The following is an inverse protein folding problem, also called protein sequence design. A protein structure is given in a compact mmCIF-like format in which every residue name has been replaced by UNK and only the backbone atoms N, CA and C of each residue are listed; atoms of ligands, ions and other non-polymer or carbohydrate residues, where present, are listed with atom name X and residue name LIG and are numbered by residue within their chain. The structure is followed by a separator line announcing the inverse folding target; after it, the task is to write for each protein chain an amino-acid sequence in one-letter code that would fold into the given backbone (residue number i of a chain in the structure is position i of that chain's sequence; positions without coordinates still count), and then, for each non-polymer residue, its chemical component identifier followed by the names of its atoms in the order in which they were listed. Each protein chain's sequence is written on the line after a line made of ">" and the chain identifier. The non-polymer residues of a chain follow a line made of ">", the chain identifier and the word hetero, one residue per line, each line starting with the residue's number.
data_IF_219568630317
#
_entry.id   IF_219568630317
#
_cell.length_a   1.000
_cell.length_b   1.000
_cell.length_c   1.000
_cell.angle_alpha   90.00
_cell.angle_beta   90.00
_cell.angle_gamma   90.00
#
_symmetry.space_group_name_H-M   'P 1'
#
loop_
_entity.id
_entity.type
_entity.pdbx_description
1 polymer ?
#
# COMPACT_ATOMS: atom_id res chain seq x y z
N UNK A 1 9.26 9.43 0.33
CA UNK A 1 8.01 10.35 0.73
C UNK A 1 8.97 11.51 0.94
N UNK A 2 7.46 12.26 0.21
CA UNK A 2 7.90 13.71 0.12
C UNK A 2 6.98 14.55 0.80
N UNK A 3 7.98 15.80 1.58
CA UNK A 3 7.27 16.82 2.59
C UNK A 3 7.57 18.16 2.64
N UNK A 4 6.36 19.01 2.27
CA UNK A 4 6.98 20.19 2.47
C UNK A 4 7.06 20.68 4.26
N UNK A 5 7.78 21.15 5.15
CA UNK A 5 8.23 20.96 6.23
C UNK A 5 8.80 22.40 6.44
N UNK A 6 8.27 23.10 7.56
CA UNK A 6 8.85 24.44 8.16
C UNK A 6 10.20 23.46 9.47
N UNK A 7 11.13 24.01 9.45
CA UNK A 7 12.06 23.05 10.50
C UNK A 7 12.25 24.03 11.34
N UNK A 8 11.85 24.48 12.16
CA UNK A 8 12.14 25.98 12.98
C UNK A 8 12.86 25.15 14.05
N UNK A 9 14.36 26.19 13.77
CA UNK A 9 15.37 26.33 14.42
C UNK A 9 16.03 27.48 15.64
N UNK A 10 16.60 26.68 16.55
CA UNK A 10 16.60 28.18 17.99
C UNK A 10 18.17 27.43 18.33
N UNK A 11 19.00 28.67 18.42
CA UNK A 11 20.16 28.63 18.97
C UNK A 11 20.94 29.78 19.53
N UNK A 12 22.10 29.61 20.40
CA UNK A 12 22.49 30.68 21.16
C UNK A 12 23.75 31.09 20.33
N UNK A 13 23.94 32.49 20.05
CA UNK A 13 25.56 32.62 19.83
C UNK A 13 26.46 33.68 20.22
N UNK A 14 26.47 34.06 20.95
CA UNK A 14 27.64 34.60 21.88
C UNK A 14 28.43 35.75 20.97
N UNK A 15 28.59 34.84 19.79
CA UNK A 15 28.95 36.57 19.20
C UNK A 15 28.24 37.90 18.51
N UNK A 16 26.73 37.42 18.59
CA UNK A 16 25.90 37.96 18.40
C UNK A 16 24.75 38.74 19.26
N UNK A 17 25.52 38.75 20.30
CA UNK A 17 25.21 39.15 21.73
C UNK A 17 25.80 41.16 21.48
N UNK A 18 24.38 42.00 21.47
CA UNK A 18 25.01 43.80 21.89
C UNK A 18 23.86 43.73 22.81
N UNK A 19 24.50 44.56 23.51
CA UNK A 19 23.33 45.90 24.46
C UNK A 19 22.52 47.11 23.75
N UNK A 20 21.22 46.40 23.66
CA UNK A 20 19.88 47.66 22.92
C UNK A 20 20.68 49.36 23.31
N UNK A 21 21.05 49.31 24.90
CA UNK A 21 21.60 50.93 24.71
C UNK A 21 22.54 51.69 24.46
N UNK A 22 23.29 50.97 23.88
CA UNK A 22 24.66 50.81 22.66
C UNK A 22 23.79 52.02 21.04
N UNK A 23 23.07 50.79 20.65
CA UNK A 23 22.60 50.70 19.32
C UNK A 23 21.03 51.19 19.14
N UNK A 24 20.45 52.15 20.02
CA UNK A 24 19.48 53.21 20.19
C UNK A 24 17.97 52.24 20.25
N UNK A 25 18.07 51.25 21.52
CA UNK A 25 17.28 50.26 21.51
C UNK A 25 16.63 49.81 20.61
N UNK A 26 17.62 48.95 20.10
CA UNK A 26 17.26 47.93 18.89
C UNK A 26 17.61 46.20 19.74
N UNK A 27 15.92 45.54 20.27
CA UNK A 27 16.20 44.38 20.46
C UNK A 27 16.30 43.20 20.01
N UNK A 28 15.65 43.45 18.07
CA UNK A 28 16.18 42.27 17.54
C UNK A 28 16.07 42.67 15.77
N UNK A 29 16.89 41.95 15.13
CA UNK A 29 17.11 42.10 13.58
C UNK A 29 16.84 40.52 13.17
N UNK A 30 16.82 40.67 11.79
CA UNK A 30 16.75 40.48 10.76
C UNK A 30 17.63 40.12 9.62
N UNK A 31 18.53 39.20 10.01
CA UNK A 31 19.81 38.66 9.36
C UNK A 31 19.87 37.77 8.69
N UNK A 32 20.23 37.81 6.90
CA UNK A 32 20.57 36.63 6.22
C UNK A 32 21.02 35.59 6.33
N UNK A 33 20.50 34.48 6.11
CA UNK A 33 20.78 33.06 7.31
C UNK A 33 22.37 32.78 6.62
N UNK A 34 22.61 33.33 5.65
CA UNK A 34 23.74 32.69 4.91
C UNK A 34 25.38 33.53 5.71
N UNK A 35 25.37 34.92 5.86
CA UNK A 35 25.74 36.07 6.69
C UNK A 35 26.13 35.37 8.46
N UNK A 36 25.52 34.12 8.90
CA UNK A 36 25.77 33.95 9.97
C UNK A 36 26.14 32.53 10.00
N UNK A 37 26.39 32.04 11.45
CA UNK A 37 26.68 30.36 11.52
C UNK A 37 25.74 30.04 11.88
N UNK A 38 25.10 28.83 11.11
CA UNK A 38 23.98 28.12 11.61
C UNK A 38 24.25 26.88 11.56
N UNK A 39 23.77 25.62 11.94
CA UNK A 39 23.80 24.71 12.39
C UNK A 39 23.23 23.31 11.37
N UNK A 40 24.21 22.29 10.91
CA UNK A 40 24.27 22.06 9.71
C UNK A 40 23.45 20.48 9.91
N UNK A 41 21.93 21.35 10.74
CA UNK A 41 21.21 20.04 10.98
C UNK A 41 20.50 19.19 9.21
N UNK A 42 20.72 17.81 8.93
CA UNK A 42 20.24 17.26 7.97
C UNK A 42 19.83 16.08 7.74
N UNK A 43 18.68 15.99 7.09
CA UNK A 43 17.90 14.52 6.71
C UNK A 43 18.88 13.39 6.49
N UNK A 44 19.19 12.56 7.21
CA UNK A 44 19.97 11.49 7.11
C UNK A 44 19.67 10.28 5.80
N UNK A 45 18.18 9.87 6.22
CA UNK A 45 17.64 8.85 5.34
C UNK A 45 17.07 9.70 3.92
N UNK A 46 17.66 10.82 3.48
CA UNK A 46 17.50 11.46 2.06
C UNK A 46 17.59 10.56 0.71
N UNK A 47 16.69 10.86 0.24
CA UNK A 47 16.76 9.70 -1.51
C UNK A 47 17.20 10.64 -2.32
N UNK A 48 17.08 11.95 -2.61
CA UNK A 48 17.62 12.77 -3.31
C UNK A 48 18.75 13.06 -3.85
N UNK A 49 19.86 12.99 -2.78
CA UNK A 49 21.45 13.46 -2.85
C UNK A 49 22.05 14.80 -2.67
N UNK A 50 20.49 15.53 -2.01
CA UNK A 50 20.23 16.87 -1.64
C UNK A 50 20.23 17.25 -0.32
N UNK A 51 21.22 17.47 0.19
CA UNK A 51 20.99 17.36 1.58
C UNK A 51 20.68 18.82 2.43
N UNK A 52 20.91 20.44 1.46
CA UNK A 52 20.58 21.40 1.96
C UNK A 52 19.52 21.95 1.73
N UNK A 53 18.99 23.09 2.55
CA UNK A 53 17.69 23.68 2.35
C UNK A 53 17.81 24.62 0.84
N UNK A 54 16.61 24.34 -0.01
CA UNK A 54 16.20 24.72 -0.89
C UNK A 54 16.57 26.88 -0.76
N UNK A 55 15.73 26.77 -0.09
CA UNK A 55 15.53 28.12 0.36
C UNK A 55 16.12 29.28 1.60
N UNK A 56 17.25 29.71 1.24
CA UNK A 56 18.07 30.38 2.49
C UNK A 56 16.99 31.72 3.08
N UNK A 57 16.06 31.64 4.13
CA UNK A 57 15.27 32.89 4.84
C UNK A 57 16.48 33.43 5.68
N UNK A 58 15.54 34.41 6.25
CA UNK A 58 16.43 35.29 6.97
C UNK A 58 16.27 34.89 8.58
N UNK A 59 17.16 34.70 8.81
CA UNK A 59 17.00 34.32 10.37
C UNK A 59 16.75 35.58 11.55
N UNK A 60 16.29 35.54 12.79
CA UNK A 60 15.65 36.48 13.60
C UNK A 60 16.75 36.51 14.50
N UNK A 61 17.56 37.30 14.98
CA UNK A 61 18.30 37.48 15.94
C UNK A 61 17.67 38.43 17.50
N UNK A 62 18.00 37.80 18.19
CA UNK A 62 17.55 38.80 19.54
C UNK A 62 18.96 39.35 20.13
N UNK A 63 18.85 40.22 20.89
CA UNK A 63 19.78 41.15 21.53
C UNK A 63 20.92 40.30 22.60
N UNK A 64 19.92 39.26 23.23
CA UNK A 64 20.34 37.98 23.93
C UNK A 64 21.12 37.51 23.76
N UNK A 65 21.99 37.13 22.32
CA UNK A 65 22.56 36.33 21.44
C UNK A 65 21.48 35.07 20.86
N UNK A 66 20.49 35.01 21.14
CA UNK A 66 19.35 34.01 20.82
C UNK A 66 19.23 34.35 18.98
N UNK A 67 19.21 33.67 18.30
CA UNK A 67 18.78 33.00 16.93
C UNK A 67 17.83 32.06 16.51
N UNK A 68 16.60 32.55 15.82
CA UNK A 68 15.82 32.06 15.38
C UNK A 68 15.40 32.05 13.99
N UNK A 69 15.50 30.44 13.15
CA UNK A 69 15.48 30.31 11.90
C UNK A 69 14.58 29.35 11.27
N UNK A 70 13.37 29.57 10.69
CA UNK A 70 12.61 28.77 10.59
C UNK A 70 12.06 28.53 8.82
N UNK A 71 13.10 27.57 8.20
CA UNK A 71 13.36 27.58 6.62
C UNK A 71 12.37 26.87 6.18
N UNK A 72 11.79 27.01 5.05
CA UNK A 72 10.74 26.24 4.89
C UNK A 72 11.48 24.99 4.16
N UNK A 73 11.62 23.82 3.55
CA UNK A 73 12.45 22.65 3.03
C UNK A 73 11.44 21.33 2.26
N UNK A 74 11.46 21.04 1.70
CA UNK A 74 11.13 19.90 1.03
C UNK A 74 12.11 19.07 0.55
N UNK A 75 11.84 18.26 1.82
CA UNK A 75 12.63 16.64 2.09
C UNK A 75 11.91 15.77 1.27
N UNK A 76 12.76 15.07 0.72
CA UNK A 76 12.44 13.55 0.19
C UNK A 76 13.36 12.17 1.03
N UNK A 77 12.83 12.12 1.97
CA UNK A 77 13.04 11.19 3.05
C UNK A 77 12.90 9.41 1.81
N UNK A 78 14.13 8.25 2.51
CA UNK A 78 13.72 7.43 2.11
C UNK A 78 12.90 6.27 2.89
N UNK A 79 12.04 5.77 2.26
CA UNK A 79 10.62 5.05 3.09
C UNK A 79 10.56 3.83 2.67
N UNK A 80 10.89 2.75 3.45
CA UNK A 80 10.40 0.77 2.88
C UNK A 80 8.73 0.75 2.89
N UNK A 81 8.45 0.51 1.80
CA UNK A 81 7.09 0.19 1.47
C UNK A 81 6.59 -1.33 1.81
N UNK A 82 5.48 -1.20 2.59
CA UNK A 82 5.25 -2.96 3.16
C UNK A 82 3.74 -2.89 1.96
N UNK A 83 3.90 -3.63 1.37
CA UNK A 83 2.91 -4.22 0.37
C UNK A 83 1.91 -4.96 0.10
N UNK A 84 2.11 -6.03 1.29
CA UNK A 84 1.94 -7.19 2.16
C UNK A 84 -0.13 -6.44 2.14
N UNK A 85 -1.05 -5.47 2.77
CA UNK A 85 -1.81 -5.77 2.24
C UNK A 85 -2.44 -4.76 1.38
N UNK A 86 -1.48 -4.12 0.47
CA UNK A 86 -1.96 -3.20 -0.48
C UNK A 86 -3.64 -3.85 -1.29
N UNK A 87 -4.84 -2.62 -1.47
CA UNK A 87 -4.14 -0.83 -0.92
C UNK A 87 -4.42 -0.76 0.12
N UNK A 88 -4.68 -1.33 0.89
CA UNK A 88 -5.74 -1.35 2.54
C UNK A 88 -4.18 -1.76 3.55
N UNK A 89 -3.32 -1.06 2.40
CA UNK A 89 -1.90 -0.66 3.47
C UNK A 89 -1.69 0.51 4.28
N UNK A 90 -1.16 0.16 5.24
CA UNK A 90 -0.27 1.51 6.58
C UNK A 90 1.08 1.46 6.26
N UNK A 91 1.18 2.73 6.41
CA UNK A 91 3.02 2.97 5.80
C UNK A 91 3.68 3.87 6.99
N UNK A 92 4.85 3.10 7.35
CA UNK A 92 5.42 3.98 8.31
C UNK A 92 6.29 4.22 7.95
N UNK A 93 6.75 5.58 7.88
CA UNK A 93 7.60 6.47 7.38
C UNK A 93 8.67 7.42 8.07
N UNK A 94 9.90 6.80 8.48
CA UNK A 94 11.03 7.62 9.43
C UNK A 94 11.64 8.98 8.75
N UNK A 95 11.57 9.96 9.70
CA UNK A 95 12.67 11.17 9.26
C UNK A 95 13.52 11.11 10.02
N UNK A 96 14.83 10.69 9.84
CA UNK A 96 15.77 11.08 10.72
C UNK A 96 16.78 12.66 10.16
N UNK A 97 16.48 13.18 11.41
CA UNK A 97 17.18 14.60 11.08
C UNK A 97 18.61 14.90 12.40
N UNK A 98 19.81 14.87 11.96
CA UNK A 98 21.01 14.88 12.81
C UNK A 98 21.66 16.49 12.21
N UNK A 99 23.31 16.43 13.03
CA UNK A 99 24.21 17.20 12.26
C UNK A 99 25.02 16.46 11.62
N UNK A 100 25.46 16.63 10.43
CA UNK A 100 26.36 16.45 9.26
C UNK A 100 27.59 15.73 10.09
N UNK A 101 28.23 17.08 10.74
CA UNK A 101 29.92 17.32 10.78
C UNK A 101 29.93 17.49 12.33
N UNK A 102 29.02 17.60 13.08
CA UNK A 102 29.32 17.85 14.69
C UNK A 102 29.02 16.78 15.33
N UNK A 103 29.55 15.88 15.98
CA UNK A 103 29.78 15.02 17.09
C UNK A 103 28.54 15.63 18.34
N UNK A 104 28.10 14.46 19.00
CA UNK A 104 27.31 14.30 20.65
C UNK A 104 27.07 15.68 21.22
N UNK A 105 28.96 15.63 21.55
CA UNK A 105 29.57 16.33 22.83
C UNK A 105 30.14 18.31 22.25
N UNK A 106 29.68 18.29 20.81
CA UNK A 106 30.17 19.68 20.04
C UNK A 106 28.03 19.98 19.84
N UNK A 107 27.47 19.40 19.74
CA UNK A 107 26.13 19.72 19.56
C UNK A 107 25.21 20.05 20.30
N UNK A 108 25.48 18.97 21.76
CA UNK A 108 24.81 19.20 23.05
C UNK A 108 24.60 20.94 23.21
N UNK A 109 25.97 20.95 23.27
CA UNK A 109 26.56 22.50 23.66
C UNK A 109 26.38 24.02 22.59
N UNK A 110 26.05 23.30 21.71
CA UNK A 110 25.95 24.22 20.06
C UNK A 110 24.07 24.67 19.67
N UNK A 111 23.40 22.88 19.27
CA UNK A 111 22.36 23.01 18.93
C UNK A 111 20.72 22.35 20.13
N UNK A 112 20.81 23.69 20.58
CA UNK A 112 19.48 23.69 21.67
C UNK A 112 18.29 23.37 20.82
N UNK A 113 17.91 23.46 19.48
CA UNK A 113 15.88 22.33 18.77
C UNK A 113 16.83 21.07 19.56
N UNK A 114 17.22 19.95 19.71
CA UNK A 114 16.83 19.33 20.19
C UNK A 114 16.60 18.86 21.50
N UNK A 115 16.90 20.25 22.55
CA UNK A 115 16.30 19.59 23.63
C UNK A 115 14.79 19.40 23.72
N UNK A 116 13.44 20.31 23.21
CA UNK A 116 12.58 19.91 22.71
C UNK A 116 12.07 18.37 22.59
N UNK A 117 12.42 17.79 21.61
CA UNK A 117 12.34 16.68 21.02
C UNK A 117 13.31 15.15 21.76
N UNK A 118 12.42 14.10 21.41
CA UNK A 118 12.85 12.73 22.02
C UNK A 118 14.64 12.99 21.04
N UNK A 119 15.18 12.85 21.91
CA UNK A 119 16.61 12.71 21.63
C UNK A 119 17.17 11.09 21.47
N UNK A 120 17.32 10.66 20.04
CA UNK A 120 18.16 9.44 20.18
C UNK A 120 19.72 9.31 19.93
N UNK A 121 20.46 8.76 21.01
CA UNK A 121 21.54 8.20 21.20
C UNK A 121 22.22 7.04 20.28
N UNK A 122 23.47 7.72 19.23
CA UNK A 122 23.64 5.96 19.23
C UNK A 122 25.22 5.98 18.84
N UNK A 123 25.96 5.23 19.34
CA UNK A 123 27.41 5.02 19.27
C UNK A 123 27.60 4.39 17.93
N UNK A 124 28.96 4.28 17.57
CA UNK A 124 29.17 3.72 16.20
C UNK A 124 30.40 3.42 16.47
N UNK A 125 31.22 1.54 16.16
CA UNK A 125 31.97 1.16 16.15
C UNK A 125 33.34 1.73 15.76
N UNK A 126 33.34 3.09 14.80
CA UNK A 126 34.42 4.00 14.85
C UNK A 126 34.88 5.31 16.05
N UNK A 127 34.13 5.40 16.67
CA UNK A 127 34.35 6.22 17.82
C UNK A 127 33.40 6.66 18.92
N UNK A 128 33.79 6.96 20.21
CA UNK A 128 33.48 7.01 21.27
C UNK A 128 32.34 8.03 21.59
N UNK A 129 32.55 9.06 20.64
CA UNK A 129 30.95 10.57 20.86
C UNK A 129 30.16 9.71 20.38
N UNK A 130 29.11 10.02 21.35
CA UNK A 130 27.69 9.96 20.91
C UNK A 130 26.84 10.78 19.55
N UNK A 131 26.51 9.68 18.34
CA UNK A 131 25.90 11.06 17.51
C UNK A 131 24.27 10.97 17.63
N UNK A 132 23.69 11.91 17.62
CA UNK A 132 22.57 12.60 17.85
C UNK A 132 21.40 13.01 16.85
N UNK A 133 20.65 12.11 17.33
CA UNK A 133 19.32 12.02 15.91
C UNK A 133 17.93 12.42 16.71
N UNK A 134 17.16 12.85 15.81
CA UNK A 134 16.12 13.04 16.00
C UNK A 134 14.93 12.23 15.07
N UNK A 135 14.39 10.99 15.47
CA UNK A 135 13.86 10.43 14.71
C UNK A 135 12.17 10.96 14.61
N UNK A 136 11.29 10.79 13.41
CA UNK A 136 10.52 11.34 13.40
C UNK A 136 9.53 10.53 12.49
N UNK A 137 8.96 9.58 13.29
CA UNK A 137 7.94 8.50 12.70
C UNK A 137 6.71 9.08 11.84
N UNK A 138 5.85 8.73 10.94
CA UNK A 138 5.11 9.29 10.13
C UNK A 138 4.22 8.13 9.84
N UNK A 139 3.08 7.79 10.37
CA UNK A 139 2.21 6.50 10.01
C UNK A 139 1.11 7.15 9.11
N UNK A 140 1.02 6.63 8.07
CA UNK A 140 0.21 7.24 7.17
C UNK A 140 -0.61 5.76 6.44
N UNK A 141 -1.76 5.96 6.50
CA UNK A 141 -3.31 5.13 5.64
C UNK A 141 -3.51 5.43 4.38
N UNK A 142 -3.64 4.47 3.68
CA UNK A 142 -4.14 4.96 1.95
C UNK A 142 -5.68 5.17 1.98
N UNK A 143 -5.77 6.16 1.11
CA UNK A 143 -7.58 5.84 0.78
C UNK A 143 -7.59 4.96 -0.21
N UNK A 144 -8.27 4.27 -0.29
CA UNK A 144 -8.21 2.98 -0.82
C UNK A 144 -9.60 3.19 -2.27
N UNK A 145 -10.36 3.81 -1.80
CA UNK A 145 -11.63 4.42 -2.70
C UNK A 145 -11.35 4.21 -4.13
N UNK A 146 -10.41 4.77 -4.62
CA UNK A 146 -9.82 4.77 -5.88
C UNK A 146 -9.56 3.21 -6.15
N UNK A 147 -8.70 2.44 -5.83
CA UNK A 147 -8.45 1.33 -6.20
C UNK A 147 -9.35 0.22 -6.23
N UNK A 148 -10.47 0.58 -5.18
CA UNK A 148 -11.08 -0.57 -5.06
C UNK A 148 -12.74 -0.18 -6.18
N UNK A 149 -12.38 0.88 -6.63
CA UNK A 149 -13.79 1.10 -8.02
C UNK A 149 -12.93 0.60 -9.30
N UNK A 150 -11.68 1.21 -9.20
CA UNK A 150 -10.80 1.12 -10.63
C UNK A 150 -10.11 -0.62 -10.97
N UNK A 151 -9.48 -1.30 -9.42
CA UNK A 151 -8.70 -2.76 -9.63
C UNK A 151 -9.85 -3.88 -8.99
N UNK A 152 -10.39 -3.65 -7.92
CA UNK A 152 -11.02 -4.55 -7.04
C UNK A 152 -12.50 -4.49 -7.83
N UNK A 153 -13.60 -4.36 -8.03
CA UNK A 153 -14.72 -3.77 -8.79
C UNK A 153 -14.42 -4.98 -10.32
N UNK A 154 -13.30 -4.36 -11.02
CA UNK A 154 -13.62 -4.97 -11.92
C UNK A 154 -12.94 -6.53 -12.06
N UNK A 155 -12.59 -7.02 -11.24
CA UNK A 155 -11.19 -8.07 -10.62
C UNK A 155 -12.30 -9.27 -10.37
N UNK A 156 -13.66 -8.92 -9.08
CA UNK A 156 -13.85 -9.01 -8.38
C UNK A 156 -15.32 -9.71 -9.64
N UNK A 157 -15.64 -8.65 -10.48
CA UNK A 157 -16.46 -9.02 -11.91
C UNK A 157 -15.82 -9.60 -12.88
N UNK A 158 -14.77 -9.99 -12.89
CA UNK A 158 -13.84 -11.16 -13.80
C UNK A 158 -13.81 -12.22 -13.48
N UNK A 159 -13.97 -12.54 -12.40
CA UNK A 159 -13.84 -13.80 -11.26
C UNK A 159 -15.08 -14.30 -11.16
N UNK A 160 -16.32 -13.85 -11.16
CA UNK A 160 -17.86 -14.12 -11.39
C UNK A 160 -18.12 -14.54 -12.86
N UNK A 161 -17.38 -13.87 -13.69
CA UNK A 161 -17.47 -14.42 -15.48
C UNK A 161 -16.73 -15.80 -14.98
N UNK A 162 -15.79 -16.15 -14.68
CA UNK A 162 -15.51 -17.13 -14.59
C UNK A 162 -16.27 -18.16 -14.49
N UNK A 163 -17.92 -18.44 -13.50
CA UNK A 163 -18.28 -18.90 -12.81
C UNK A 163 -19.14 -19.26 -14.04
N UNK A 164 -19.86 -17.74 -14.87
CA UNK A 164 -20.55 -17.93 -16.15
C UNK A 164 -20.30 -18.97 -17.37
N UNK A 165 -18.96 -19.35 -17.36
CA UNK A 165 -18.36 -20.29 -18.43
C UNK A 165 -19.05 -20.99 -18.28
N UNK A 166 -19.08 -22.10 -17.10
CA UNK A 166 -19.90 -23.20 -16.51
C UNK A 166 -20.95 -23.10 -16.96
N UNK A 167 -22.19 -22.37 -16.99
CA UNK A 167 -23.31 -22.01 -17.46
C UNK A 167 -23.63 -22.17 -18.51
N UNK A 168 -22.61 -21.60 -19.53
CA UNK A 168 -23.08 -21.54 -21.06
C UNK A 168 -23.08 -22.67 -21.56
N UNK A 169 -23.99 -23.04 -22.40
CA UNK A 169 -24.45 -24.45 -22.77
C UNK A 169 -22.89 -24.64 -24.08
N UNK A 170 -22.27 -25.53 -23.89
CA UNK A 170 -21.78 -26.31 -25.26
C UNK A 170 -21.58 -26.20 -26.37
N UNK A 171 -23.00 -25.95 -27.14
CA UNK A 171 -23.93 -25.90 -27.97
C UNK A 171 -23.18 -24.29 -29.27
N UNK A 172 -22.89 -23.57 -28.09
CA UNK A 172 -23.00 -22.15 -28.76
C UNK A 172 -21.13 -21.85 -28.93
N UNK A 173 -20.41 -22.93 -29.07
CA UNK A 173 -18.90 -23.06 -29.32
C UNK A 173 -18.16 -21.77 -28.32
N UNK A 174 -18.69 -20.59 -28.44
CA UNK A 174 -18.34 -19.54 -27.82
C UNK A 174 -17.37 -19.62 -26.17
N UNK A 175 -17.88 -21.01 -25.82
CA UNK A 175 -17.61 -21.26 -24.18
C UNK A 175 -16.02 -21.11 -24.45
N UNK A 176 -15.27 -21.68 -25.20
CA UNK A 176 -13.09 -21.66 -24.93
C UNK A 176 -12.96 -20.20 -25.38
N UNK A 177 -13.65 -19.37 -26.68
CA UNK A 177 -13.69 -18.22 -26.79
C UNK A 177 -13.70 -17.03 -25.64
N UNK A 178 -15.00 -17.32 -24.48
CA UNK A 178 -15.08 -16.68 -23.36
C UNK A 178 -13.59 -16.53 -22.20
N UNK A 179 -13.34 -18.16 -21.88
CA UNK A 179 -12.64 -18.48 -21.41
C UNK A 179 -10.86 -17.98 -21.32
N UNK A 180 -11.05 -17.72 -22.45
CA UNK A 180 -9.85 -17.93 -23.00
C UNK A 180 -9.42 -15.87 -23.45
N UNK A 181 -11.05 -15.17 -23.08
CA UNK A 181 -10.59 -13.65 -23.10
C UNK A 181 -10.79 -13.40 -21.73
N UNK A 182 -11.38 -14.15 -20.62
CA UNK A 182 -11.00 -13.90 -19.49
C UNK A 182 -9.65 -13.93 -18.61
N UNK A 183 -8.76 -14.81 -18.91
CA UNK A 183 -7.59 -15.22 -19.13
C UNK A 183 -6.64 -14.41 -19.48
N UNK A 184 -6.83 -13.63 -20.39
CA UNK A 184 -6.22 -12.34 -20.86
C UNK A 184 -7.15 -11.08 -20.49
N UNK A 185 -7.71 -10.68 -19.89
CA UNK A 185 -7.73 -9.97 -19.22
C UNK A 185 -7.58 -10.19 -18.07
N UNK A 186 -7.47 -11.12 -17.52
CA UNK A 186 -6.78 -11.54 -15.74
C UNK A 186 -5.07 -10.94 -16.06
N UNK A 187 -4.72 -11.68 -16.87
CA UNK A 187 -3.02 -10.71 -17.27
C UNK A 187 -2.80 -9.75 -17.24
N UNK A 188 -3.88 -9.03 -18.33
CA UNK A 188 -3.50 -7.36 -18.44
C UNK A 188 -3.85 -6.17 -16.69
N UNK A 189 -5.18 -7.13 -16.03
CA UNK A 189 -4.94 -6.34 -14.98
C UNK A 189 -3.68 -6.80 -13.74
N UNK A 190 -3.18 -7.75 -13.76
CA UNK A 190 -1.82 -8.20 -13.36
C UNK A 190 -0.65 -7.65 -13.60
N UNK A 191 -0.68 -7.16 -15.25
CA UNK A 191 0.51 -6.43 -15.54
C UNK A 191 0.02 -5.07 -15.28
N UNK A 192 -0.95 -4.33 -14.79
CA UNK A 192 -1.23 -3.00 -14.79
C UNK A 192 -0.80 -3.07 -12.95
N UNK A 193 -1.26 -4.31 -11.92
CA UNK A 193 -1.11 -4.17 -10.77
C UNK A 193 0.30 -4.07 -10.72
N UNK A 194 1.53 -4.74 -11.20
CA UNK A 194 2.86 -4.74 -11.52
C UNK A 194 3.71 -3.49 -11.96
N UNK A 195 3.05 -2.78 -12.39
CA UNK A 195 3.14 -1.57 -12.80
C UNK A 195 3.51 -0.12 -11.55
N UNK A 196 2.08 -0.77 -11.14
CA UNK A 196 1.79 0.27 -9.95
C UNK A 196 2.52 -0.05 -8.88
N UNK A 197 2.50 -1.29 -8.21
CA UNK A 197 3.41 -1.83 -6.97
C UNK A 197 4.90 -1.70 -7.41
N UNK A 198 5.87 -1.21 -6.25
CA UNK A 198 7.27 -1.14 -6.33
C UNK A 198 7.42 -2.37 -6.14
N UNK A 199 8.46 -2.85 -6.90
CA UNK A 199 9.13 -3.95 -7.61
C UNK A 199 10.03 -4.60 -5.77
N UNK A 200 9.32 -4.79 -5.23
CA UNK A 200 9.70 -5.66 -3.71
C UNK A 200 9.65 -7.24 -4.17
N UNK A 201 10.42 -8.21 -3.65
CA UNK A 201 10.30 -9.28 -3.54
C UNK A 201 10.47 -10.13 -2.11
N UNK A 202 10.03 -8.78 -0.65
CA UNK A 202 9.72 -9.82 0.35
C UNK A 202 8.56 -10.20 0.22
N UNK A 203 7.34 -9.74 -0.42
CA UNK A 203 6.18 -10.19 0.13
C UNK A 203 5.11 -10.00 -1.10
N UNK A 204 4.45 -10.81 -1.27
CA UNK A 204 3.06 -10.72 -2.34
C UNK A 204 2.09 -9.60 -2.08
N UNK A 205 1.55 -8.69 -2.40
CA UNK A 205 0.45 -8.05 -2.00
C UNK A 205 -0.69 -9.07 -2.28
N UNK A 206 -1.41 -9.10 -1.10
CA UNK A 206 -2.64 -9.23 -1.39
C UNK A 206 -3.54 -9.44 -2.30
N UNK A 207 -3.75 -8.19 -3.31
CA UNK A 207 -4.35 -8.06 -4.42
C UNK A 207 -3.89 -9.30 -5.50
N UNK A 208 -2.61 -9.24 -5.22
CA UNK A 208 -1.72 -9.81 -6.01
C UNK A 208 -1.55 -11.75 -6.05
N UNK A 209 -1.93 -11.99 -4.60
CA UNK A 209 -2.42 -13.07 -4.34
C UNK A 209 -3.95 -13.58 -4.85
N UNK A 210 -4.50 -12.52 -5.16
CA UNK A 210 -6.14 -12.53 -5.28
C UNK A 210 -5.61 -13.28 -6.81
N UNK A 211 -5.49 -12.11 -8.12
CA UNK A 211 -5.04 -12.36 -9.29
C UNK A 211 -4.61 -13.23 -9.79
N UNK A 212 -3.34 -14.01 -9.32
CA UNK A 212 -2.49 -15.29 -9.26
C UNK A 212 -3.43 -16.35 -9.10
N UNK A 213 -4.27 -16.40 -8.03
CA UNK A 213 -4.95 -17.51 -7.33
C UNK A 213 -6.55 -17.59 -8.64
N UNK A 214 -6.85 -16.44 -8.74
CA UNK A 214 -8.11 -16.63 -10.25
C UNK A 214 -7.19 -17.04 -11.35
N UNK A 215 -6.30 -16.71 -11.65
CA UNK A 215 -5.78 -17.07 -12.70
C UNK A 215 -4.97 -18.43 -13.10
N UNK A 216 -4.65 -19.04 -11.92
CA UNK A 216 -4.14 -20.42 -11.77
C UNK A 216 -5.71 -21.52 -11.83
N UNK A 217 -6.98 -20.53 -11.17
CA UNK A 217 -8.09 -21.33 -11.14
C UNK A 217 -8.73 -21.28 -13.00
N UNK A 218 -8.47 -19.87 -13.51
CA UNK A 218 -9.24 -20.03 -14.61
C UNK A 218 -8.27 -21.12 -15.90
N UNK A 219 -7.13 -21.14 -15.75
CA UNK A 219 -6.35 -22.20 -16.64
C UNK A 219 -6.90 -23.51 -16.02
N UNK A 220 -7.18 -23.86 -14.78
CA UNK A 220 -7.58 -25.58 -14.38
C UNK A 220 -9.00 -25.24 -14.92
N UNK A 221 -9.79 -24.58 -14.88
CA UNK A 221 -11.09 -24.01 -15.68
C UNK A 221 -10.83 -24.42 -17.41
N UNK A 222 -9.71 -23.70 -17.98
CA UNK A 222 -9.92 -23.76 -19.09
C UNK A 222 -9.45 -25.44 -19.70
N UNK A 223 -8.77 -25.98 -19.04
CA UNK A 223 -8.59 -27.27 -19.38
C UNK A 223 -9.77 -28.65 -19.48
N UNK A 224 -10.39 -27.68 -17.93
CA UNK A 224 -11.90 -28.93 -18.03
C UNK A 224 -12.65 -28.51 -18.72
N UNK A 225 -12.98 -27.47 -19.57
CA UNK A 225 -13.84 -26.78 -20.57
C UNK A 225 -13.00 -27.54 -21.50
N UNK A 226 -11.98 -28.01 -22.46
CA UNK A 226 -11.75 -28.63 -23.03
C UNK A 226 -12.29 -30.10 -23.23
N UNK A 227 -12.18 -30.48 -21.97
CA UNK A 227 -12.14 -32.14 -21.55
C UNK A 227 -13.89 -32.20 -21.33
N UNK A 228 -14.45 -30.86 -21.48
CA UNK A 228 -16.27 -31.30 -21.03
C UNK A 228 -16.70 -31.41 -22.52
N UNK A 229 -16.12 -30.60 -23.67
CA UNK A 229 -16.05 -30.45 -24.99
C UNK A 229 -15.88 -31.62 -25.57
N UNK A 230 -15.12 -32.54 -24.69
CA UNK A 230 -14.10 -32.92 -25.64
C UNK A 230 -15.12 -34.57 -25.77
N UNK A 231 -15.72 -34.45 -24.34
CA UNK A 231 -17.02 -35.53 -23.75
C UNK A 231 -18.02 -35.39 -24.55
N UNK A 232 -18.29 -33.97 -24.69
CA UNK A 232 -19.83 -33.59 -25.36
C UNK A 232 -19.87 -33.93 -26.83
N UNK A 233 -18.67 -33.90 -27.45
CA UNK A 233 -18.96 -33.95 -28.97
C UNK A 233 -18.57 -35.62 -29.69
N UNK A 234 -18.18 -36.68 -28.31
CA UNK A 234 -18.25 -37.89 -28.69
C UNK A 234 -19.38 -38.62 -28.72
N UNK A 235 -19.43 -39.13 -30.00
CA UNK A 235 -20.37 -39.83 -30.53
C UNK A 235 -20.62 -41.64 -30.90
N UNK A 236 -21.65 -42.44 -30.33
CA UNK A 236 -21.84 -43.80 -30.14
C UNK A 236 -20.78 -44.29 -31.81
N UNK A 237 -20.67 -44.09 -32.70
CA UNK A 237 -19.90 -44.58 -33.38
C UNK A 237 -18.56 -44.16 -33.46
N UNK A 238 -17.67 -43.28 -32.43
CA UNK A 238 -16.52 -42.97 -32.20
C UNK A 238 -15.72 -43.33 -31.40
N UNK A 239 -16.40 -43.70 -29.93
CA UNK A 239 -15.88 -44.02 -29.21
C UNK A 239 -17.24 -44.90 -28.25
N UNK A 240 -17.00 -46.19 -27.32
CA UNK A 240 -17.98 -46.85 -26.19
C UNK A 240 -17.16 -46.36 -25.12
N UNK A 241 -18.26 -45.85 -23.96
CA UNK A 241 -18.31 -46.02 -22.86
C UNK A 241 -17.73 -47.06 -21.74
N UNK A 242 -16.62 -46.58 -21.36
CA UNK A 242 -16.53 -47.43 -20.24
C UNK A 242 -16.79 -47.99 -19.18
N UNK A 243 -17.43 -49.73 -18.34
CA UNK A 243 -17.75 -49.49 -17.59
C UNK A 243 -17.93 -49.16 -16.48
N UNK A 244 -16.85 -48.27 -15.78
CA UNK A 244 -17.12 -47.35 -14.38
C UNK A 244 -17.52 -46.38 -15.24
N UNK A 245 -17.29 -45.92 -16.04
CA UNK A 245 -18.08 -43.89 -16.47
C UNK A 245 -19.30 -44.59 -16.34
N UNK A 246 -19.97 -45.65 -16.61
CA UNK A 246 -21.50 -45.99 -17.04
C UNK A 246 -22.12 -46.22 -15.37
N UNK A 247 -21.13 -46.79 -14.84
CA UNK A 247 -21.39 -46.84 -13.09
C UNK A 247 -21.22 -45.29 -12.30
N UNK A 248 -20.46 -44.93 -13.09
CA UNK A 248 -19.98 -43.15 -11.76
C UNK A 248 -21.72 -42.41 -12.27
N UNK A 249 -21.74 -42.22 -13.17
CA UNK A 249 -22.42 -40.86 -13.62
C UNK A 249 -23.92 -41.70 -14.18
N UNK A 250 -24.11 -42.81 -13.82
CA UNK A 250 -25.60 -43.58 -14.27
C UNK A 250 -26.25 -43.93 -13.03
N UNK A 251 -25.67 -44.45 -12.67
CA UNK A 251 -25.62 -45.43 -11.26
C UNK A 251 -25.51 -44.45 -9.88
N UNK A 252 -24.68 -43.30 -9.45
CA UNK A 252 -24.32 -43.07 -8.53
C UNK A 252 -24.82 -41.47 -8.37
N UNK A 253 -25.37 -40.98 -10.11
CA UNK A 253 -26.23 -39.61 -9.80
C UNK A 253 -27.60 -39.82 -10.22
N UNK A 254 -28.48 -40.45 -9.21
CA UNK A 254 -29.81 -40.41 -9.42
C UNK A 254 -30.85 -39.50 -9.05
N UNK A 255 -31.12 -39.12 -10.57
CA UNK A 255 -32.89 -38.48 -10.73
C UNK A 255 -32.28 -36.97 -11.80
N UNK A 256 -33.65 -37.51 -12.58
CA UNK A 256 -33.92 -36.51 -14.31
C UNK A 256 -32.97 -36.98 -15.19
N UNK A 257 -33.73 -37.58 -16.11
CA UNK A 257 -34.00 -37.71 -17.67
C UNK A 257 -32.83 -38.85 -18.07
N UNK A 258 -34.12 -40.07 -18.94
CA UNK A 258 -33.37 -41.57 -19.52
C UNK A 258 -32.86 -41.13 -20.78
N UNK A 259 -31.77 -40.68 -21.14
CA UNK A 259 -30.67 -40.39 -22.00
C UNK A 259 -29.64 -41.33 -22.06
N UNK A 260 -29.31 -42.24 -22.84
CA UNK A 260 -28.04 -42.63 -22.69
C UNK A 260 -26.81 -41.93 -23.60
N UNK A 261 -27.37 -40.84 -23.48
CA UNK A 261 -26.25 -39.18 -24.36
C UNK A 261 -24.71 -39.13 -24.05
N UNK A 262 -23.88 -38.85 -24.27
CA UNK A 262 -22.62 -38.43 -24.08
C UNK A 262 -22.56 -37.04 -23.51
N UNK A 263 -23.62 -36.42 -24.33
CA UNK A 263 -24.04 -35.29 -24.16
C UNK A 263 -24.67 -35.27 -22.56
N UNK A 264 -25.59 -35.79 -22.12
CA UNK A 264 -25.71 -35.55 -20.65
C UNK A 264 -24.49 -35.87 -19.68
N UNK A 265 -23.82 -36.95 -19.99
CA UNK A 265 -22.49 -36.99 -19.00
C UNK A 265 -21.86 -35.61 -18.65
N UNK A 266 -21.49 -34.86 -20.06
CA UNK A 266 -21.01 -33.21 -20.23
C UNK A 266 -22.03 -32.32 -19.67
N UNK A 267 -23.27 -32.46 -19.52
CA UNK A 267 -23.80 -31.22 -19.01
C UNK A 267 -23.77 -31.55 -17.60
N UNK A 268 -23.74 -32.90 -16.71
CA UNK A 268 -23.69 -33.30 -15.31
C UNK A 268 -22.30 -32.70 -14.83
N UNK A 269 -21.15 -33.27 -16.02
CA UNK A 269 -19.83 -32.36 -15.69
C UNK A 269 -19.46 -30.90 -15.40
N UNK A 270 -19.91 -30.67 -16.06
CA UNK A 270 -20.51 -28.82 -16.20
C UNK A 270 -20.95 -28.30 -15.19
N UNK A 271 -21.97 -28.98 -14.69
CA UNK A 271 -23.04 -29.12 -13.05
C UNK A 271 -22.14 -29.07 -12.26
N UNK A 272 -21.63 -29.98 -12.55
CA UNK A 272 -20.28 -30.70 -10.69
C UNK A 272 -19.27 -29.75 -11.10
N UNK A 273 -18.42 -28.99 -12.04
CA UNK A 273 -17.49 -28.32 -11.74
C UNK A 273 -17.88 -26.65 -11.52
N UNK A 274 -19.23 -26.35 -11.88
CA UNK A 274 -19.83 -25.08 -11.63
C UNK A 274 -20.09 -24.93 -9.86
N UNK A 275 -20.30 -25.96 -9.72
CA UNK A 275 -20.58 -25.92 -8.14
C UNK A 275 -19.26 -25.75 -7.07
N UNK A 276 -18.31 -26.34 -7.81
CA UNK A 276 -17.07 -26.44 -7.17
C UNK A 276 -15.94 -25.43 -7.66
N UNK A 277 -16.11 -24.83 -8.46
CA UNK A 277 -15.69 -23.42 -9.00
C UNK A 277 -16.68 -22.59 -7.97
N UNK A 278 -17.25 -22.54 -8.35
CA UNK A 278 -18.18 -21.36 -7.43
C UNK A 278 -17.98 -21.53 -6.02
N UNK A 279 -17.65 -22.36 -6.05
CA UNK A 279 -16.96 -22.52 -4.31
C UNK A 279 -15.82 -21.82 -3.81
N UNK A 280 -15.29 -22.53 -4.36
CA UNK A 280 -13.36 -21.89 -4.76
C UNK A 280 -13.54 -20.39 -4.87
N UNK A 281 -14.37 -19.71 -5.99
CA UNK A 281 -14.23 -18.77 -6.06
C UNK A 281 -14.96 -17.80 -4.78
N UNK A 282 -16.66 -17.97 -4.23
CA UNK A 282 -16.89 -17.36 -3.37
C UNK A 282 -15.46 -17.27 -2.00
N UNK A 283 -15.48 -18.49 -1.81
CA UNK A 283 -14.39 -18.96 -0.39
C UNK A 283 -13.32 -17.98 -0.75
N UNK A 284 -12.23 -17.83 -1.73
CA UNK A 284 -11.56 -17.26 -2.24
C UNK A 284 -11.34 -15.53 -2.01
N UNK A 285 -12.36 -15.15 -2.93
CA UNK A 285 -13.28 -13.68 -2.41
C UNK A 285 -13.43 -13.46 -0.87
N UNK A 286 -14.07 -14.17 -0.39
CA UNK A 286 -14.57 -14.28 1.13
C UNK A 286 -13.19 -14.30 2.17
N UNK A 287 -12.17 -14.95 2.06
CA UNK A 287 -10.67 -15.20 2.74
C UNK A 287 -10.13 -13.75 2.19
N UNK A 288 -9.73 -13.39 1.25
CA UNK A 288 -9.14 -12.00 1.29
C UNK A 288 -9.89 -10.68 1.37
N UNK A 289 -11.46 -10.28 1.83
CA UNK A 289 -11.85 -9.35 1.97
C UNK A 289 -11.63 -9.54 3.34
N UNK A 290 -12.12 -10.93 4.43
CA UNK A 290 -11.76 -10.90 5.36
C UNK A 290 -10.83 -10.78 6.09
N UNK A 291 -9.53 -10.91 5.13
CA UNK A 291 -8.05 -10.69 5.41
C UNK A 291 -7.75 -9.24 5.65
N UNK A 292 -8.41 -8.23 5.49
CA UNK A 292 -8.38 -6.91 5.09
C UNK A 292 -7.99 -6.04 6.04
N UNK A 293 -7.13 -5.58 7.03
CA UNK A 293 -7.62 -5.36 8.24
C UNK A 293 -7.89 -4.12 8.05
N UNK A 294 -8.09 -3.12 7.38
CA UNK A 294 -8.94 -1.66 7.51
C UNK A 294 -10.19 -1.94 7.70
N UNK A 295 -10.86 -3.05 7.43
CA UNK A 295 -12.28 -3.29 8.08
C UNK A 295 -12.48 -3.26 9.58
N UNK A 296 -11.58 -3.43 10.42
CA UNK A 296 -10.80 -3.05 11.92
C UNK A 296 -10.77 -2.31 12.24
N UNK A 297 -10.34 -1.19 11.85
CA UNK A 297 -9.02 0.17 12.53
C UNK A 297 -10.28 1.20 12.86
N UNK A 298 -10.32 1.43 13.77
CA UNK A 298 -11.57 2.39 14.18
C UNK A 298 -10.72 3.83 14.60
N UNK A 299 -9.32 4.05 14.02
CA UNK A 299 -8.35 5.13 14.44
C UNK A 299 -9.09 6.14 13.36
N UNK A 300 -9.20 7.40 14.11
CA UNK A 300 -9.35 8.80 13.54
C UNK A 300 -8.05 9.49 13.05
N UNK A 301 -8.70 10.19 11.86
CA UNK A 301 -7.76 10.41 10.71
C UNK A 301 -6.85 12.17 11.92
N UNK A 302 -5.43 12.59 11.65
CA UNK A 302 -4.62 13.23 11.95
C UNK A 302 -5.48 14.80 11.60
N UNK A 303 -6.17 14.86 10.04
CA UNK A 303 -6.69 15.94 9.77
C UNK A 303 -8.86 16.12 10.68
N UNK A 304 -8.88 14.87 11.35
CA UNK A 304 -10.18 15.40 11.89
C UNK A 304 -9.50 15.97 13.28
N UNK A 305 -8.38 15.59 13.95
CA UNK A 305 -7.80 15.84 15.05
C UNK A 305 -7.43 17.29 15.07
N UNK A 306 -6.49 17.90 14.32
CA UNK A 306 -5.79 19.08 13.88
C UNK A 306 -6.70 20.46 13.39
N UNK A 307 -7.80 19.77 12.84
CA UNK A 307 -8.22 20.78 12.07
C UNK A 307 -9.99 20.77 12.51
N UNK A 308 -10.02 22.35 12.81
CA UNK A 308 -11.76 22.36 13.64
C UNK A 308 -12.62 22.75 12.16
N UNK A 309 -12.43 22.62 11.22
CA UNK A 309 -12.69 23.11 10.06
C UNK A 309 -13.47 20.93 9.45
N UNK A 310 -12.32 19.75 9.82
CA UNK A 310 -13.12 18.83 9.10
C UNK A 310 -13.98 18.54 10.33
N UNK A 311 -13.05 18.28 11.61
CA UNK A 311 -14.33 17.81 12.74
C UNK A 311 -15.59 18.48 12.80
N UNK A 312 -16.01 19.79 11.88
CA UNK A 312 -17.43 20.06 11.79
C UNK A 312 -18.19 19.50 10.94
N UNK A 313 -17.21 18.88 10.01
CA UNK A 313 -17.95 18.39 8.51
C UNK A 313 -18.05 16.82 8.68
N UNK A 314 -17.13 16.18 9.95
CA UNK A 314 -16.92 14.76 9.94
C UNK A 314 -18.75 14.13 10.31
N UNK A 315 -19.14 12.96 9.31
CA UNK A 315 -20.26 12.32 10.21
C UNK A 315 -20.59 11.55 12.11
N UNK A 316 -21.25 11.64 11.98
CA UNK A 316 -21.21 11.25 13.61
C UNK A 316 -21.17 10.06 13.86
N UNK A 317 -19.65 9.61 14.38
CA UNK A 317 -19.87 8.16 14.49
C UNK A 317 -20.59 7.91 16.16
N UNK A 318 -21.76 6.63 15.52
CA UNK A 318 -22.53 5.88 16.49
C UNK A 318 -21.69 5.33 17.42
N UNK A 319 -20.94 5.73 18.24
CA UNK A 319 -20.63 4.69 19.49
C UNK A 319 -21.46 3.48 19.83
N UNK A 320 -21.56 2.32 20.01
CA UNK A 320 -22.48 1.45 20.86
C UNK A 320 -21.75 1.67 22.19
N UNK A 321 -22.26 2.33 23.38
CA UNK A 321 -22.36 2.42 24.67
C UNK A 321 -22.33 0.64 24.95
N UNK A 322 -21.42 0.50 25.82
CA UNK A 322 -21.72 -0.82 26.43
C UNK A 322 -20.86 -0.64 27.78
#
# INVERSE_FOLDING_TARGET
>A
MTTNLWVEQSWFDYKLKWDPKEYGGVEMLHVPSDHIWRPDIVLYNNADGNFEVTLATKATLNYTGRVEWKPPAIYKSSCEIDVEYFPFDEQTCVMKFGSWTYDGFQCSAKCQLMYFFSRNEKFYTCCDEPYLDITFNITMRRKTLFYTVNLIIPCMGISFLTVLVFYLPSDSGEKVSLSISILLSLTVFFLLLAEIIPPTSLVVPLLGKFVLFTMILDTFSICVTVVVLNVHFRSPQTHTMAPWVRRVFIHILPRLLVKEDWKYVAMVLDRLFLWIFTLAVLVGTAGIILQAPTLYDDRLPIDVQLSEIESKTAKPHITPSL
#
